data_IF_975358087163
#
_entry.id   IF_975358087163
#
_cell.length_a   1.000
_cell.length_b   1.000
_cell.length_c   1.000
_cell.angle_alpha   90.00
_cell.angle_beta   90.00
_cell.angle_gamma   90.00
#
_symmetry.space_group_name_H-M   'P 1'
#
loop_
_entity.id
_entity.type
_entity.pdbx_description
1 polymer ?
#
# COMPACT_ATOMS: atom_id res chain seq x y z
N UNK A 1 -56.36 1.36 -24.63
CA UNK A 1 -55.13 0.45 -24.32
C UNK A 1 -53.69 0.92 -24.65
N UNK A 2 -53.21 2.10 -24.87
CA UNK A 2 -51.85 2.75 -25.37
C UNK A 2 -51.62 3.26 -24.02
N UNK A 3 -52.54 3.40 -23.21
CA UNK A 3 -51.95 4.61 -22.14
C UNK A 3 -51.61 3.48 -20.89
N UNK A 4 -52.04 2.10 -20.74
CA UNK A 4 -51.41 1.32 -20.08
C UNK A 4 -50.19 0.81 -20.36
N UNK A 5 -49.94 0.41 -21.23
CA UNK A 5 -48.76 -0.01 -22.17
C UNK A 5 -47.79 1.15 -21.81
N UNK A 6 -48.17 2.60 -21.93
CA UNK A 6 -46.60 3.70 -21.56
C UNK A 6 -46.90 3.51 -19.98
N UNK A 7 -47.50 3.26 -18.70
CA UNK A 7 -47.09 3.23 -17.84
C UNK A 7 -46.38 2.12 -17.49
N UNK A 8 -46.70 1.22 -18.04
CA UNK A 8 -45.51 -0.29 -17.87
C UNK A 8 -43.80 0.03 -18.27
N UNK A 9 -43.69 0.53 -19.48
CA UNK A 9 -42.94 0.96 -20.06
C UNK A 9 -42.34 1.86 -19.44
N UNK A 10 -42.96 3.19 -19.09
CA UNK A 10 -42.35 3.86 -17.98
C UNK A 10 -41.37 3.19 -16.70
N UNK A 11 -42.23 2.75 -16.12
CA UNK A 11 -42.23 1.55 -15.02
C UNK A 11 -40.44 0.76 -15.19
N UNK A 12 -40.59 0.39 -16.20
CA UNK A 12 -39.53 -0.96 -16.47
C UNK A 12 -38.28 0.06 -16.44
N UNK A 13 -38.02 1.29 -17.37
CA UNK A 13 -37.02 2.09 -17.57
C UNK A 13 -37.09 2.89 -15.88
N UNK A 14 -37.21 2.82 -15.55
CA UNK A 14 -37.41 3.37 -14.28
C UNK A 14 -36.38 2.73 -13.01
N UNK A 15 -36.65 1.10 -13.20
CA UNK A 15 -36.29 0.00 -12.74
C UNK A 15 -35.00 0.19 -13.10
N UNK A 16 -34.83 -0.25 -14.19
CA UNK A 16 -33.66 -0.65 -15.00
C UNK A 16 -32.65 0.37 -14.52
N UNK A 17 -32.94 1.60 -14.94
CA UNK A 17 -32.01 3.07 -14.17
C UNK A 17 -31.97 2.52 -12.53
N UNK A 18 -32.28 2.47 -11.39
CA UNK A 18 -32.09 2.12 -10.32
C UNK A 18 -31.55 1.11 -9.83
N UNK A 19 -31.56 0.02 -10.77
CA UNK A 19 -30.99 -1.48 -11.01
C UNK A 19 -29.59 -0.98 -11.41
N UNK A 20 -29.30 0.05 -12.43
CA UNK A 20 -27.73 0.29 -13.08
C UNK A 20 -27.43 1.46 -12.14
N UNK A 21 -27.70 2.31 -11.25
CA UNK A 21 -27.30 3.09 -10.26
C UNK A 21 -26.85 2.23 -9.23
N UNK A 22 -27.78 0.87 -8.72
CA UNK A 22 -27.79 -0.01 -7.29
C UNK A 22 -26.57 -0.78 -7.69
N UNK A 23 -26.64 -1.06 -8.89
CA UNK A 23 -25.20 -1.92 -9.47
C UNK A 23 -24.52 -1.37 -9.31
N UNK A 24 -23.81 0.21 -10.04
CA UNK A 24 -22.54 0.81 -9.92
C UNK A 24 -22.45 1.43 -8.38
N UNK A 25 -23.41 1.29 -7.85
CA UNK A 25 -23.08 2.26 -6.54
C UNK A 25 -22.59 1.01 -5.01
N UNK A 26 -23.08 -0.31 -5.60
CA UNK A 26 -22.44 -1.42 -4.95
C UNK A 26 -21.26 -2.54 -5.57
N UNK A 27 -21.02 -2.15 -7.02
CA UNK A 27 -19.78 -2.05 -7.60
C UNK A 27 -18.14 -1.32 -7.40
N UNK A 28 -19.19 0.14 -7.18
CA UNK A 28 -18.21 1.24 -6.37
C UNK A 28 -17.68 1.39 -4.92
N UNK A 29 -17.93 0.22 -4.20
CA UNK A 29 -18.08 -0.31 -2.76
C UNK A 29 -16.33 -1.24 -2.67
N UNK A 30 -15.31 -0.38 -2.50
CA UNK A 30 -14.52 -1.53 -1.86
C UNK A 30 -14.87 -2.40 -1.22
N UNK A 31 -14.68 -3.82 -1.33
CA UNK A 31 -14.99 -5.02 -0.03
C UNK A 31 -13.98 -4.87 0.47
N UNK A 32 -14.52 -5.55 2.08
CA UNK A 32 -13.70 -4.88 3.35
C UNK A 32 -13.00 -6.37 3.06
N UNK A 33 -13.35 -7.19 2.94
CA UNK A 33 -12.58 -8.18 2.40
C UNK A 33 -11.47 -8.56 1.08
N UNK A 34 -10.30 -9.05 0.97
CA UNK A 34 -9.72 -9.32 -0.32
C UNK A 34 -8.25 -10.03 -0.46
N UNK A 35 -7.89 -10.20 -1.28
CA UNK A 35 -6.75 -11.00 -1.30
C UNK A 35 -5.64 -10.23 -1.28
N UNK A 36 -4.55 -10.95 -0.42
CA UNK A 36 -3.22 -10.38 -0.24
C UNK A 36 -2.06 -11.09 -1.47
N UNK A 37 -1.82 -9.89 -2.33
CA UNK A 37 -0.78 -10.01 -3.13
C UNK A 37 0.75 -10.95 -2.76
N UNK A 38 1.31 -11.66 -3.57
CA UNK A 38 2.85 -12.19 -3.59
C UNK A 38 3.73 -10.98 -2.38
N UNK A 39 4.35 -11.51 -1.30
CA UNK A 39 5.05 -10.90 -0.45
C UNK A 39 4.45 -10.12 0.65
N UNK A 40 3.25 -10.46 0.46
CA UNK A 40 2.04 -9.87 1.42
C UNK A 40 2.30 -10.19 3.11
N UNK A 41 1.66 -9.68 3.82
CA UNK A 41 1.94 -10.41 5.40
C UNK A 41 0.58 -9.97 5.72
N UNK A 42 0.38 -10.50 7.27
CA UNK A 42 -1.09 -10.05 7.93
C UNK A 42 -1.45 -8.83 8.61
N UNK A 43 -0.60 -7.96 8.59
CA UNK A 43 -0.19 -6.39 8.70
C UNK A 43 -0.30 -5.24 7.63
N UNK A 44 -0.75 -6.07 6.30
CA UNK A 44 -1.00 -5.09 5.12
C UNK A 44 0.27 -4.35 4.54
N UNK A 45 1.86 -4.93 4.78
CA UNK A 45 2.67 -4.68 4.55
C UNK A 45 3.26 -5.69 3.36
N UNK A 46 4.07 -5.40 2.31
CA UNK A 46 4.62 -6.38 1.46
C UNK A 46 6.20 -6.34 2.18
N UNK A 47 6.95 -6.98 2.33
CA UNK A 47 8.40 -7.23 2.99
C UNK A 47 9.33 -7.86 1.82
N UNK A 48 10.25 -6.84 1.57
CA UNK A 48 11.39 -7.23 0.42
C UNK A 48 12.56 -7.90 1.65
N UNK A 49 13.09 -8.63 0.77
CA UNK A 49 14.55 -9.16 1.36
C UNK A 49 15.96 -8.97 0.76
N UNK A 50 15.48 -8.29 -0.93
CA UNK A 50 16.89 -7.72 -1.22
C UNK A 50 15.73 -6.91 -2.50
N UNK A 51 16.39 -6.34 -3.11
CA UNK A 51 15.79 -5.40 -4.83
C UNK A 51 15.27 -5.92 -5.50
N UNK A 52 15.65 -7.59 -5.46
CA UNK A 52 14.47 -8.11 -6.32
C UNK A 52 13.59 -9.38 -5.95
N UNK A 53 13.64 -9.45 -4.49
CA UNK A 53 13.46 -10.61 -3.94
C UNK A 53 11.95 -10.21 -2.95
N UNK A 54 10.90 -10.39 -2.87
CA UNK A 54 9.77 -11.03 -1.60
C UNK A 54 9.73 -12.29 -0.62
N UNK A 55 8.94 -11.59 0.63
CA UNK A 55 9.50 -12.79 1.54
C UNK A 55 7.93 -13.52 0.97
N UNK A 56 8.08 -14.87 1.27
CA UNK A 56 6.93 -15.71 1.36
C UNK A 56 5.90 -14.92 1.80
N UNK A 57 4.39 -15.41 0.87
CA UNK A 57 3.13 -14.66 1.29
C UNK A 57 2.84 -14.84 2.65
N UNK A 58 2.47 -13.65 3.44
CA UNK A 58 2.46 -14.58 5.32
C UNK A 58 0.94 -14.70 5.53
N UNK A 59 -0.07 -14.17 3.85
CA UNK A 59 -1.28 -14.37 4.40
C UNK A 59 -1.84 -14.71 2.85
N UNK A 60 -3.39 -15.88 2.93
CA UNK A 60 -3.97 -15.36 1.30
C UNK A 60 -4.63 -14.35 1.55
N UNK A 61 -5.52 -13.87 2.28
CA UNK A 61 -6.48 -12.63 2.10
C UNK A 61 -6.50 -11.99 3.82
N UNK A 62 -7.36 -10.49 3.43
CA UNK A 62 -6.62 -9.33 4.51
C UNK A 62 -8.70 -9.54 4.54
N UNK A 63 -9.26 -9.22 5.56
CA UNK A 63 -10.20 -8.53 6.11
C UNK A 63 -10.64 -7.27 7.19
N UNK A 64 -11.24 -6.23 7.03
CA UNK A 64 -10.96 -5.28 8.05
C UNK A 64 -11.46 -5.30 9.07
N UNK A 65 -12.50 -6.34 8.95
CA UNK A 65 -13.40 -6.98 10.06
C UNK A 65 -12.77 -7.80 10.94
N UNK A 66 -11.26 -8.03 11.00
CA UNK A 66 -10.79 -8.71 11.96
C UNK A 66 -9.68 -8.02 12.63
N UNK A 67 -9.31 -6.58 12.38
CA UNK A 67 -8.94 -5.39 13.02
C UNK A 67 -9.84 -5.09 14.81
N UNK A 68 -8.98 -4.48 15.42
CA UNK A 68 -9.53 -3.70 16.98
C UNK A 68 -10.47 -3.14 16.74
N UNK A 69 -11.31 -3.35 17.19
CA UNK A 69 -12.85 -2.30 16.88
C UNK A 69 -12.36 -0.45 17.34
N UNK A 70 -11.53 -0.84 18.02
CA UNK A 70 -10.88 0.80 18.95
C UNK A 70 -9.07 0.25 18.75
N UNK A 71 -8.84 2.05 18.19
CA UNK A 71 -7.38 2.07 18.23
C UNK A 71 -6.14 1.87 19.56
N UNK A 72 -5.32 1.29 19.03
CA UNK A 72 -4.57 1.49 20.35
C UNK A 72 -3.82 2.50 21.10
N UNK A 73 -3.46 2.65 21.79
CA UNK A 73 -2.78 4.02 22.38
C UNK A 73 -1.27 4.13 21.34
N UNK A 74 -1.26 5.77 21.31
CA UNK A 74 -0.51 6.41 20.84
C UNK A 74 1.20 5.58 21.37
N UNK A 75 1.78 5.60 20.65
CA UNK A 75 3.60 4.95 21.07
C UNK A 75 3.36 3.59 21.64
N UNK A 76 2.48 2.96 21.27
CA UNK A 76 2.33 1.41 21.09
C UNK A 76 2.99 0.85 19.83
N UNK A 77 4.02 0.24 20.09
CA UNK A 77 4.95 -0.61 19.03
C UNK A 77 3.55 -1.65 18.15
N UNK A 78 3.77 -1.16 17.00
CA UNK A 78 2.75 -1.90 16.04
C UNK A 78 2.43 -3.22 15.88
N UNK A 79 1.67 -4.51 15.81
CA UNK A 79 1.72 -5.47 15.49
C UNK A 79 2.95 -6.02 14.41
N UNK A 80 3.29 -7.15 14.30
CA UNK A 80 4.51 -7.47 12.79
C UNK A 80 5.92 -6.66 13.36
N UNK A 81 5.79 -5.71 14.20
CA UNK A 81 6.89 -4.81 14.64
C UNK A 81 7.74 -5.75 15.91
N UNK A 82 8.79 -6.03 15.68
CA UNK A 82 10.17 -6.92 16.51
C UNK A 82 11.52 -6.03 16.64
N UNK A 83 11.61 -6.50 17.76
CA UNK A 83 13.21 -6.81 17.81
C UNK A 83 14.23 -7.99 17.51
N UNK A 84 14.62 -8.46 16.77
CA UNK A 84 15.10 -8.84 15.99
C UNK A 84 16.72 -8.99 16.53
N UNK A 85 17.25 -9.96 17.42
CA UNK A 85 18.43 -10.01 17.94
C UNK A 85 19.15 -11.32 16.65
N UNK A 86 19.21 -11.76 16.21
CA UNK A 86 20.33 -12.51 14.88
C UNK A 86 19.71 -12.51 13.72
N UNK A 87 20.25 -12.28 12.39
CA UNK A 87 19.68 -12.14 11.06
C UNK A 87 19.33 -10.47 10.66
N UNK A 88 19.29 -10.54 9.36
CA UNK A 88 18.64 -9.05 9.37
C UNK A 88 17.86 -8.09 10.14
N UNK A 89 18.19 -6.74 10.47
CA UNK A 89 17.31 -5.80 11.11
C UNK A 89 15.55 -5.67 10.36
N UNK A 90 15.21 -5.84 10.76
CA UNK A 90 13.22 -5.56 10.48
C UNK A 90 13.23 -3.80 10.91
N UNK A 91 12.88 -3.54 8.96
CA UNK A 91 12.71 -2.34 8.76
C UNK A 91 11.80 -2.13 8.21
N UNK A 92 10.04 -1.32 8.81
CA UNK A 92 8.87 -1.28 8.36
C UNK A 92 8.39 0.13 8.30
N UNK A 93 8.18 0.67 7.07
CA UNK A 93 7.91 2.01 7.10
C UNK A 93 6.25 2.12 6.52
N UNK A 94 5.44 2.86 7.08
CA UNK A 94 4.17 3.36 6.44
C UNK A 94 4.41 4.29 6.01
N UNK A 95 3.52 4.39 4.78
CA UNK A 95 4.22 5.35 3.64
C UNK A 95 2.79 5.49 2.93
N UNK A 96 2.23 6.82 2.43
CA UNK A 96 1.31 7.14 1.62
C UNK A 96 1.95 7.50 -0.07
N UNK A 97 1.96 7.01 -1.12
CA UNK A 97 2.43 7.60 -2.43
C UNK A 97 1.85 8.66 -2.61
N UNK A 98 1.15 9.52 -2.22
CA UNK A 98 0.43 10.72 -2.40
C UNK A 98 1.15 11.57 -1.38
N UNK A 99 2.11 11.69 -0.66
CA UNK A 99 2.70 11.97 0.49
C UNK A 99 3.99 12.70 0.15
N UNK A 100 4.02 14.24 0.22
CA UNK A 100 5.60 14.62 0.43
C UNK A 100 6.23 14.32 0.70
N UNK A 101 6.34 13.99 2.48
CA UNK A 101 7.42 13.76 2.64
C UNK A 101 7.77 11.89 2.78
N UNK A 102 7.00 11.19 2.22
CA UNK A 102 7.34 10.02 2.02
C UNK A 102 8.09 10.12 -0.01
N UNK A 103 8.14 10.76 -0.23
CA UNK A 103 8.13 11.49 -1.49
C UNK A 103 9.95 11.63 -0.68
N UNK A 104 10.01 12.94 0.06
CA UNK A 104 11.04 13.55 0.64
C UNK A 104 12.00 11.65 0.96
N UNK A 105 11.56 11.06 1.86
CA UNK A 105 12.23 10.21 2.48
C UNK A 105 12.49 9.25 1.36
N UNK A 106 11.59 8.70 0.55
CA UNK A 106 12.37 8.10 -1.05
C UNK A 106 13.40 8.39 -1.71
N UNK A 107 13.35 9.60 -1.66
CA UNK A 107 14.60 10.60 -2.61
C UNK A 107 15.59 10.48 -1.86
N UNK A 108 15.67 10.57 0.05
CA UNK A 108 16.64 10.51 0.61
C UNK A 108 17.62 9.43 0.89
N UNK A 109 16.41 8.29 1.07
CA UNK A 109 17.08 7.18 1.24
C UNK A 109 17.16 5.64 0.75
N UNK A 110 16.44 6.05 -0.45
CA UNK A 110 16.34 4.47 -1.32
C UNK A 110 17.43 3.90 -1.38
N UNK A 111 18.02 4.37 -2.24
CA UNK A 111 19.77 4.28 -2.41
C UNK A 111 20.33 3.46 -1.08
N UNK A 112 20.60 3.70 0.01
CA UNK A 112 20.96 3.36 1.06
C UNK A 112 20.47 2.50 1.64
N UNK A 113 18.80 2.27 1.34
CA UNK A 113 17.71 1.53 1.79
C UNK A 113 18.43 -0.07 0.94
N UNK A 114 18.39 0.39 0.04
CA UNK A 114 18.92 -0.86 -1.56
C UNK A 114 19.94 -1.40 -1.20
N UNK A 115 21.31 -0.37 -0.70
CA UNK A 115 22.30 -0.86 -0.38
C UNK A 115 22.68 -2.59 0.86
N UNK A 116 21.69 -1.68 2.17
CA UNK A 116 21.35 -2.85 3.36
C UNK A 116 20.56 -3.86 2.63
N UNK A 117 19.59 -3.41 1.84
CA UNK A 117 18.65 -5.30 1.49
C UNK A 117 19.67 -5.85 0.70
N UNK A 118 20.54 -5.45 -0.32
CA UNK A 118 21.37 -6.34 -1.01
C UNK A 118 22.42 -6.86 -0.07
N UNK A 119 22.68 -5.99 1.16
CA UNK A 119 24.25 -6.53 1.15
C UNK A 119 23.37 -7.74 2.52
N UNK A 120 21.52 -8.54 2.58
CA UNK A 120 21.51 -8.70 3.58
C UNK A 120 20.97 -8.53 5.27
N UNK A 121 21.42 -6.73 5.46
CA UNK A 121 21.88 -6.33 6.57
C UNK A 121 20.38 -5.88 7.28
N UNK A 122 19.33 -5.65 5.96
CA UNK A 122 17.85 -5.33 6.67
C UNK A 122 16.74 -6.01 5.58
N UNK A 123 15.78 -6.45 6.36
CA UNK A 123 14.45 -6.46 5.80
C UNK A 123 13.63 -5.52 5.27
N UNK A 124 13.02 -4.64 4.67
CA UNK A 124 11.75 -3.81 4.33
C UNK A 124 10.87 -3.96 3.93
N UNK A 125 9.81 -3.67 4.83
CA UNK A 125 8.28 -3.69 4.74
C UNK A 125 7.61 -2.01 4.44
N UNK A 126 7.28 -2.03 3.64
CA UNK A 126 6.38 -1.25 3.58
C UNK A 126 4.80 -1.72 3.56
N UNK A 127 4.29 -0.77 4.50
CA UNK A 127 2.64 -0.78 4.76
C UNK A 127 2.25 0.52 4.10
N UNK A 128 1.98 0.25 2.95
CA UNK A 128 1.11 1.45 2.25
C UNK A 128 0.02 2.36 2.56
N UNK A 129 -0.57 2.56 3.08
CA UNK A 129 -1.58 3.44 3.24
C UNK A 129 -2.02 4.45 2.40
N UNK A 130 -3.39 4.71 2.35
CA UNK A 130 -4.48 5.62 2.26
C UNK A 130 -4.89 6.75 3.03
N UNK A 131 -3.99 7.26 3.62
CA UNK A 131 -4.56 8.15 4.58
C UNK A 131 -4.77 9.67 3.47
N UNK A 132 -3.95 9.62 2.01
CA UNK A 132 -4.28 10.94 1.48
C UNK A 132 -5.45 11.27 0.16
N UNK A 133 -6.08 10.21 0.05
CA UNK A 133 -7.48 9.49 -0.75
C UNK A 133 -8.26 10.93 -0.16
N UNK A 134 -8.82 11.22 0.84
CA UNK A 134 -9.71 12.53 1.30
C UNK A 134 -9.27 13.90 1.08
N UNK A 135 -8.39 13.65 0.42
CA UNK A 135 -7.92 15.14 -0.22
C UNK A 135 -7.96 15.24 -1.42
N UNK A 136 -7.77 14.22 -2.26
CA UNK A 136 -7.46 13.11 -3.88
C UNK A 136 -9.02 13.40 -4.26
N UNK A 137 -8.72 14.14 -5.45
CA UNK A 137 -10.05 13.88 -6.61
C UNK A 137 -9.81 12.28 -6.93
N UNK A 138 -9.34 12.30 -7.14
CA UNK A 138 -9.18 10.71 -7.99
C UNK A 138 -8.87 9.54 -7.07
N UNK A 139 -8.29 9.66 -5.81
CA UNK A 139 -8.47 8.32 -4.54
C UNK A 139 -6.98 7.87 -5.28
N UNK A 140 -6.54 9.29 -5.12
CA UNK A 140 -4.70 8.34 -6.26
C UNK A 140 -3.88 7.34 -4.97
N UNK A 141 -3.79 7.69 -3.57
CA UNK A 141 -3.28 7.03 -2.55
C UNK A 141 -3.88 5.61 -2.85
N UNK A 142 -5.04 5.24 -2.54
CA UNK A 142 -4.91 3.58 -2.49
C UNK A 142 -5.58 3.03 -3.92
N UNK A 143 -5.72 3.77 -5.70
CA UNK A 143 -5.14 3.42 -6.73
C UNK A 143 -3.59 2.84 -6.84
N UNK A 144 -2.68 4.02 -6.40
CA UNK A 144 -1.69 3.92 -6.47
C UNK A 144 -1.07 2.89 -5.47
N UNK A 145 -1.40 2.20 -3.89
CA UNK A 145 -1.83 1.24 -3.34
C UNK A 145 -1.53 -0.20 -3.76
N UNK A 146 -2.84 0.17 -4.81
CA UNK A 146 -3.50 -1.58 -5.58
C UNK A 146 -2.54 -1.29 -6.89
N UNK A 147 -1.59 -0.50 -7.57
CA UNK A 147 -0.93 -0.78 -8.35
C UNK A 147 0.20 -1.23 -7.70
N UNK A 148 1.15 -0.81 -6.98
CA UNK A 148 2.15 -1.70 -6.75
C UNK A 148 1.78 -2.75 -5.78
N UNK A 149 0.37 -3.22 -5.41
CA UNK A 149 0.38 -4.50 -4.93
C UNK A 149 0.16 -5.67 -6.72
N UNK A 150 0.02 -5.04 -6.98
CA UNK A 150 -0.03 -5.73 -8.07
C UNK A 150 0.90 -6.11 -8.98
N UNK A 151 1.84 -5.03 -8.77
CA UNK A 151 3.40 -5.42 -8.92
C UNK A 151 3.70 -6.74 -8.61
N UNK A 152 3.41 -6.41 -7.25
CA UNK A 152 4.58 -7.41 -5.91
C UNK A 152 3.66 -8.50 -6.34
N UNK A 153 2.37 -8.76 -6.94
CA UNK A 153 1.85 -10.28 -6.98
C UNK A 153 2.21 -10.67 -8.03
N UNK A 154 2.32 -10.23 -9.43
CA UNK A 154 2.69 -10.34 -10.53
C UNK A 154 4.63 -10.77 -11.00
N UNK A 155 5.19 -9.80 -10.90
CA UNK A 155 6.65 -9.00 -10.69
C UNK A 155 7.54 -8.63 -9.33
N UNK A 156 7.13 -9.37 -8.37
CA UNK A 156 7.77 -8.83 -7.57
C UNK A 156 8.97 -8.19 -7.20
N UNK A 157 10.04 -8.72 -8.32
CA UNK A 157 11.41 -8.35 -8.52
C UNK A 157 11.40 -6.93 -9.17
N UNK A 158 10.56 -6.10 -9.62
CA UNK A 158 10.13 -5.12 -9.84
C UNK A 158 9.68 -4.12 -8.94
N UNK A 159 8.98 -4.82 -7.53
CA UNK A 159 8.33 -3.99 -6.62
C UNK A 159 9.25 -2.71 -6.18
N UNK A 160 10.39 -2.83 -5.85
CA UNK A 160 11.23 -1.58 -5.31
C UNK A 160 11.34 -0.88 -6.18
N UNK A 161 11.65 -1.05 -7.34
CA UNK A 161 11.70 0.25 -8.64
C UNK A 161 10.66 1.09 -8.60
N UNK A 162 9.56 0.53 -9.12
CA UNK A 162 7.84 0.97 -9.19
C UNK A 162 7.86 1.95 -7.37
N UNK A 163 8.05 1.23 -6.55
CA UNK A 163 7.52 2.23 -5.81
C UNK A 163 8.57 3.50 -5.41
N UNK A 164 9.70 3.20 -5.88
CA UNK A 164 10.76 4.85 -6.20
C UNK A 164 10.05 5.06 -6.92
N UNK A 165 10.27 4.67 -8.13
CA UNK A 165 9.71 6.04 -9.53
C UNK A 165 8.44 6.50 -9.06
N UNK A 166 7.11 6.11 -8.30
CA UNK A 166 5.93 6.50 -8.17
C UNK A 166 6.46 7.94 -7.04
N UNK A 167 7.13 7.61 -6.08
CA UNK A 167 7.42 8.22 -5.33
C UNK A 167 8.36 9.72 -5.90
N UNK A 168 9.02 9.28 -6.71
CA UNK A 168 10.03 10.31 -7.40
C UNK A 168 9.10 10.78 -8.70
N UNK A 169 7.28 10.75 -8.85
CA UNK A 169 7.00 11.11 -9.61
C UNK A 169 6.17 12.13 -8.37
N UNK A 170 6.22 12.43 -7.88
CA UNK A 170 5.05 12.94 -6.69
C UNK A 170 4.87 14.48 -7.57
N UNK A 171 6.26 15.10 -7.68
CA UNK A 171 5.83 16.69 -7.91
C UNK A 171 5.32 16.95 -9.62
N UNK A 172 5.14 15.76 -10.16
CA UNK A 172 4.58 15.97 -11.48
C UNK A 172 2.61 15.55 -11.35
N UNK A 173 2.22 15.39 -10.15
CA UNK A 173 0.86 15.30 -9.75
C UNK A 173 0.55 13.74 -9.55
N UNK A 174 -0.78 13.80 -9.78
CA UNK A 174 -1.53 12.15 -9.43
C UNK A 174 -1.57 11.50 -11.19
N UNK A 175 -1.24 10.29 -11.40
CA UNK A 175 -1.30 9.53 -12.17
C UNK A 175 -2.62 9.11 -12.57
N UNK A 176 -3.30 8.75 -13.71
CA UNK A 176 -4.28 8.07 -14.36
C UNK A 176 -3.91 6.56 -14.01
N UNK A 177 -5.03 5.47 -14.29
CA UNK A 177 -5.23 4.68 -14.29
C UNK A 177 -3.80 3.59 -15.09
N UNK A 178 -3.55 4.53 -16.59
CA UNK A 178 -3.09 4.02 -17.65
C UNK A 178 -1.82 4.73 -17.78
N UNK A 179 -1.78 5.36 -16.42
CA UNK A 179 0.17 5.98 -16.11
C UNK A 179 0.76 5.21 -15.15
N UNK A 180 -0.13 5.07 -14.15
CA UNK A 180 0.20 3.57 -13.03
C UNK A 180 0.79 2.27 -13.72
N UNK A 181 -0.01 2.16 -14.27
CA UNK A 181 0.20 0.39 -15.50
C UNK A 181 1.70 1.19 -16.33
N UNK A 182 1.60 1.68 -17.17
CA UNK A 182 2.83 2.67 -18.25
C UNK A 182 3.80 2.61 -16.89
N UNK A 183 3.91 3.19 -15.91
CA UNK A 183 5.14 3.52 -15.16
C UNK A 183 5.68 2.13 -14.78
N UNK A 184 4.98 1.38 -14.40
CA UNK A 184 5.20 -0.05 -13.94
C UNK A 184 6.04 -0.97 -14.87
N UNK A 185 5.32 -0.55 -16.17
CA UNK A 185 5.81 -1.17 -17.63
C UNK A 185 7.11 -1.27 -17.72
N UNK A 186 7.16 0.39 -17.79
CA UNK A 186 8.77 1.31 -17.61
C UNK A 186 9.47 0.63 -16.50
N UNK A 187 9.36 0.34 -15.27
CA UNK A 187 10.32 -0.49 -14.00
C UNK A 187 10.21 -1.65 -14.52
N UNK A 188 9.76 -2.69 -15.80
CA UNK A 188 10.03 -3.97 -15.79
C UNK A 188 9.13 -4.75 -15.18
N UNK A 189 8.14 -4.32 -14.55
CA UNK A 189 6.60 -5.29 -13.94
C UNK A 189 5.85 -6.07 -15.13
N UNK A 190 6.15 -5.36 -15.93
CA UNK A 190 4.99 -6.02 -17.67
C UNK A 190 3.72 -5.22 -16.92
N UNK A 191 2.81 -6.18 -17.23
CA UNK A 191 1.44 -5.36 -17.92
C UNK A 191 0.66 -5.92 -16.81
N UNK A 192 0.41 -4.97 -16.05
CA UNK A 192 -0.09 -5.17 -14.94
C UNK A 192 -2.17 -4.58 -14.87
N UNK A 193 -2.53 -4.31 -16.35
CA UNK A 193 -3.85 -3.34 -16.55
C UNK A 193 -4.64 -4.15 -15.93
N UNK A 194 -5.07 -5.25 -15.91
CA UNK A 194 -5.83 -5.93 -15.59
C UNK A 194 -6.13 -6.41 -14.13
N UNK A 195 -5.13 -6.29 -13.75
CA UNK A 195 -4.91 -5.91 -11.80
C UNK A 195 -5.22 -4.50 -11.61
N UNK A 196 -4.84 -3.81 -12.34
CA UNK A 196 -5.75 -2.53 -11.97
C UNK A 196 -6.64 -1.79 -12.16
N UNK A 197 -7.31 -2.49 -13.68
CA UNK A 197 -8.44 -2.25 -13.97
C UNK A 197 -9.88 -2.55 -12.89
N UNK A 198 -9.16 -4.22 -12.44
CA UNK A 198 -10.44 -4.74 -11.56
C UNK A 198 -10.25 -4.36 -9.69
N UNK A 199 -9.20 -3.72 -10.15
CA UNK A 199 -9.04 -2.83 -8.58
C UNK A 199 -9.12 -4.09 -7.16
N UNK A 200 -8.04 -5.04 -8.21
CA UNK A 200 -8.26 -6.78 -7.37
C UNK A 200 -7.65 -6.53 -5.58
N UNK A 201 -6.78 -5.64 -5.67
CA UNK A 201 -6.18 -5.20 -4.29
C UNK A 201 -6.45 -4.17 -3.34
N UNK A 202 -7.57 -3.54 -4.23
CA UNK A 202 -8.01 -2.34 -3.57
C UNK A 202 -8.19 -2.64 -1.88
N UNK A 203 -8.82 -3.55 -1.75
CA UNK A 203 -9.54 -4.31 -0.25
C UNK A 203 -8.35 -4.36 0.88
N UNK A 204 -6.84 -4.70 -0.26
CA UNK A 204 -5.78 -4.72 0.62
C UNK A 204 -5.02 -3.44 0.77
N UNK A 205 -5.18 -2.25 -0.09
CA UNK A 205 -4.96 -1.01 0.28
C UNK A 205 -6.00 -0.40 1.61
N UNK A 206 -6.84 -0.82 1.44
CA UNK A 206 -8.11 -0.56 2.53
C UNK A 206 -8.02 -1.41 4.09
N UNK A 207 -7.27 -2.19 4.22
CA UNK A 207 -7.04 -2.78 5.10
C UNK A 207 -5.65 -2.28 5.80
N UNK A 208 -4.73 -2.09 4.91
CA UNK A 208 -3.34 -1.03 5.31
C UNK A 208 -3.34 -0.60 6.23
N UNK A 209 -4.41 0.54 5.52
CA UNK A 209 -5.24 1.86 5.91
C UNK A 209 -5.93 1.50 7.37
N UNK A 210 -6.68 0.37 7.47
CA UNK A 210 -7.04 0.47 8.70
C UNK A 210 -6.43 0.10 9.40
N UNK A 211 -5.73 -1.02 8.82
CA UNK A 211 -4.46 -1.53 10.11
C UNK A 211 -3.61 -0.53 10.73
N UNK A 212 -3.04 0.49 10.45
CA UNK A 212 -2.46 1.72 10.80
C UNK A 212 -3.08 2.55 11.27
N UNK A 213 -4.19 2.33 11.37
CA UNK A 213 -5.38 3.51 12.06
C UNK A 213 -5.47 2.44 13.54
N UNK A 214 -5.71 1.62 13.11
CA UNK A 214 -6.02 0.75 14.23
C UNK A 214 -4.71 0.50 15.58
N UNK A 215 -3.59 0.54 14.36
CA UNK A 215 -2.12 0.64 15.71
C UNK A 215 -1.97 2.36 16.10
N UNK A 216 -2.55 2.98 15.67
CA UNK A 216 -2.49 4.61 16.37
C UNK A 216 -1.53 5.01 15.50
N UNK A 217 -0.80 4.65 13.81
CA UNK A 217 -0.32 5.25 13.37
C UNK A 217 -0.69 6.50 12.80
N UNK A 218 -1.15 7.78 13.14
CA UNK A 218 -1.44 9.09 12.69
C UNK A 218 -1.11 9.42 11.35
N UNK A 219 0.11 9.17 10.92
CA UNK A 219 0.92 9.89 9.85
C UNK A 219 1.74 9.52 9.17
N UNK A 220 2.39 9.90 8.05
CA UNK A 220 3.59 9.06 6.56
C UNK A 220 4.58 10.28 6.41
N UNK A 221 5.57 9.34 6.56
CA UNK A 221 6.36 8.52 6.52
C UNK A 221 6.17 8.13 8.14
N UNK A 222 6.03 7.24 8.56
CA UNK A 222 6.16 6.94 9.83
C UNK A 222 7.33 5.19 9.70
N UNK A 223 8.26 5.00 10.27
CA UNK A 223 9.63 4.15 10.17
C UNK A 223 9.60 3.46 11.84
N UNK A 224 9.52 2.13 11.63
CA UNK A 224 10.10 1.43 12.86
C UNK A 224 11.49 0.64 12.13
N UNK A 225 12.38 1.01 13.17
CA UNK A 225 13.79 0.32 13.00
C UNK A 225 13.48 -0.89 14.39
N UNK A 226 13.83 -2.13 14.26
CA UNK A 226 14.11 -3.07 15.14
C UNK A 226 13.05 -3.20 15.98
N UNK A 227 11.91 -2.63 16.40
CA UNK A 227 10.94 -2.86 17.55
C UNK A 227 10.95 -0.93 17.71
N UNK A 228 11.60 -0.21 17.41
CA UNK A 228 11.25 1.25 17.70
C UNK A 228 11.01 2.19 16.71
N UNK A 229 10.34 2.76 16.97
CA UNK A 229 10.17 4.07 15.91
C UNK A 229 11.32 4.72 15.84
N UNK A 230 11.61 5.03 14.73
CA UNK A 230 12.19 6.36 14.15
C UNK A 230 11.74 7.81 14.61
N UNK A 231 12.17 9.12 15.70
CA UNK A 231 11.58 9.76 15.85
C UNK A 231 11.34 11.44 14.96
N UNK A 232 12.15 11.49 13.70
CA UNK A 232 12.05 11.88 12.24
C UNK A 232 12.42 11.28 11.16
N UNK A 233 11.28 10.17 10.60
CA UNK A 233 11.95 9.20 9.51
C UNK A 233 12.77 10.46 8.43
N UNK A 234 12.46 11.40 7.94
CA UNK A 234 13.21 11.82 7.07
C UNK A 234 15.07 12.72 7.21
N UNK A 235 14.96 13.20 8.61
CA UNK A 235 16.32 13.07 8.99
C UNK A 235 16.85 12.10 9.53
N UNK A 236 16.39 11.25 10.32
CA UNK A 236 17.11 10.19 11.53
C UNK A 236 17.10 9.11 11.14
N UNK A 237 16.47 8.33 9.91
CA UNK A 237 16.72 7.03 9.57
C UNK A 237 17.47 6.75 9.35
N UNK A 238 18.71 6.82 7.92
CA UNK A 238 19.99 6.19 8.19
C UNK A 238 20.37 6.32 9.13
N UNK A 239 20.87 7.33 10.06
CA UNK A 239 21.69 7.44 11.25
C UNK A 239 20.90 6.37 12.22
N UNK A 240 19.77 6.46 12.61
CA UNK A 240 19.22 4.81 13.11
C UNK A 240 19.26 4.02 13.08
N UNK A 241 19.29 3.15 11.45
CA UNK A 241 19.64 2.10 11.41
C UNK A 241 21.18 1.68 11.30
N UNK A 242 21.91 2.79 11.04
CA UNK A 242 23.73 2.69 10.90
C UNK A 242 24.06 2.19 12.70
N UNK A 243 23.44 2.95 13.16
CA UNK A 243 23.82 2.64 14.67
C UNK A 243 23.47 1.13 15.08
N UNK A 244 22.32 0.91 14.85
CA UNK A 244 21.61 -0.86 15.28
C UNK A 244 22.09 -1.48 14.61
N UNK A 245 22.79 -1.48 13.63
CA UNK A 245 23.58 -2.49 12.94
C UNK A 245 25.31 -2.15 13.33
N UNK A 246 25.68 -1.07 13.42
CA UNK A 246 27.02 -0.80 14.59
C UNK A 246 26.96 -1.79 15.77
N UNK A 247 25.91 -1.81 16.73
CA UNK A 247 25.35 -2.21 17.98
C UNK A 247 25.49 -3.85 17.80
N UNK A 248 25.63 -4.16 16.34
CA UNK A 248 25.42 -5.96 16.41
C UNK A 248 26.89 -6.40 15.62
N UNK A 249 27.43 -5.59 15.46
CA UNK A 249 28.70 -6.07 14.67
C UNK A 249 30.35 -6.16 15.63
#
# INVERSE_FOLDING_TARGET
MLAKWGVVVAGLIVVALIAVVVINTVRGRIPDAGPAPQGGNAQGGITLLSSTDTAPTGTDMVDVATLPAEPAAEGTVPEGITSVTNGPLQVVAYVDINCVHCADFEERHSEQILSWLDAGEITFEYRTVAYLDRNSSTEYSSRAANAVACVADSAPEAYFDVNQRLFAHYEQGELDDDGLVALAADAGAGDISACVEEGTFRPWAAFATAAAQAAAVGGTPTVFVNGAAVPNAVEDFETTVQEELDARS
#
